data_IF_138746113607
#
_entry.id   IF_138746113607
#
_cell.length_a   1.000
_cell.length_b   1.000
_cell.length_c   1.000
_cell.angle_alpha   90.00
_cell.angle_beta   90.00
_cell.angle_gamma   90.00
#
_symmetry.space_group_name_H-M   'P 1'
#
loop_
_entity.id
_entity.type
_entity.pdbx_description
1 polymer ?
#
# COMPACT_ATOMS: atom_id res chain seq x y z
N UNK A 1 -8.94 -22.51 -1.55
CA UNK A 1 -7.93 -22.12 -0.61
C UNK A 1 -6.77 -21.71 -1.16
N UNK A 2 -6.51 -20.77 -2.67
CA UNK A 2 -5.65 -20.57 -3.23
C UNK A 2 -5.10 -19.55 -3.50
N UNK A 3 -5.85 -18.32 -2.75
CA UNK A 3 -5.97 -16.83 -3.72
C UNK A 3 -5.43 -15.79 -2.51
N UNK A 4 -4.29 -16.52 -2.01
CA UNK A 4 -3.50 -15.81 -1.00
C UNK A 4 -1.98 -15.73 -1.47
N UNK A 5 -1.63 -16.46 -2.49
CA UNK A 5 -0.30 -16.31 -3.13
C UNK A 5 -0.15 -16.12 -4.46
N UNK A 6 0.85 -15.12 -5.12
CA UNK A 6 1.41 -14.97 -6.31
C UNK A 6 2.76 -16.42 -6.01
N UNK A 7 2.69 -16.79 -7.24
CA UNK A 7 3.42 -18.14 -7.61
C UNK A 7 4.29 -17.93 -8.74
N UNK A 8 5.53 -17.68 -8.78
CA UNK A 8 6.16 -17.66 -10.15
C UNK A 8 7.52 -18.53 -10.29
N UNK A 9 7.27 -19.59 -11.05
CA UNK A 9 7.65 -20.36 -11.50
C UNK A 9 8.96 -19.92 -12.38
N UNK A 10 10.23 -20.60 -11.76
CA UNK A 10 11.70 -20.22 -12.45
C UNK A 10 12.30 -21.41 -12.97
N UNK A 11 13.06 -21.14 -13.52
CA UNK A 11 14.43 -22.39 -14.59
C UNK A 11 15.10 -22.56 -12.57
N UNK A 12 15.07 -22.29 -11.67
CA UNK A 12 15.45 -22.34 -10.58
C UNK A 12 14.31 -23.28 -9.23
N UNK A 13 13.03 -23.30 -9.69
CA UNK A 13 11.98 -23.59 -8.77
C UNK A 13 11.11 -22.99 -8.58
N UNK A 14 10.02 -23.01 -7.81
CA UNK A 14 8.47 -22.35 -7.47
C UNK A 14 8.77 -20.84 -6.52
N UNK A 15 8.74 -20.13 -6.49
CA UNK A 15 8.74 -19.03 -5.41
C UNK A 15 7.08 -18.65 -5.00
N UNK A 16 7.00 -19.20 -3.98
CA UNK A 16 5.37 -18.10 -3.51
C UNK A 16 5.31 -17.50 -2.79
N UNK A 17 4.51 -16.33 -3.37
CA UNK A 17 4.79 -14.57 -2.02
C UNK A 17 3.05 -14.41 -1.55
N UNK A 18 3.12 -14.72 -0.23
CA UNK A 18 1.86 -14.11 0.85
C UNK A 18 1.16 -12.86 0.28
N UNK A 19 0.10 -12.82 0.23
CA UNK A 19 -0.30 -11.29 0.16
C UNK A 19 0.17 -10.39 1.29
N UNK A 20 0.35 -11.40 2.39
CA UNK A 20 0.71 -10.97 3.79
C UNK A 20 1.96 -10.05 3.76
N UNK A 21 2.74 -10.68 3.03
CA UNK A 21 3.89 -10.32 3.24
C UNK A 21 4.18 -8.92 2.08
N UNK A 22 3.48 -9.21 1.09
CA UNK A 22 2.98 -7.66 -0.09
C UNK A 22 2.66 -6.43 0.53
N UNK A 23 1.68 -6.61 1.76
CA UNK A 23 0.95 -5.93 2.59
C UNK A 23 2.20 -4.84 3.82
N UNK A 24 3.52 -6.11 4.15
CA UNK A 24 4.43 -5.25 5.65
C UNK A 24 5.09 -4.90 4.13
N UNK A 25 5.61 -5.23 3.23
CA UNK A 25 6.38 -4.33 2.01
C UNK A 25 5.94 -2.68 1.49
N UNK A 26 4.70 -3.24 1.33
CA UNK A 26 3.92 -1.73 1.04
C UNK A 26 3.83 -0.65 1.61
N UNK A 27 3.59 -1.28 3.50
CA UNK A 27 3.28 -0.45 3.95
C UNK A 27 4.96 0.21 4.41
N UNK A 28 5.81 -0.56 4.76
CA UNK A 28 7.32 -0.04 4.32
C UNK A 28 7.67 1.18 3.40
N UNK A 29 7.29 0.56 2.31
CA UNK A 29 8.11 1.66 1.31
C UNK A 29 6.90 3.30 1.16
N UNK A 30 6.10 3.13 1.28
CA UNK A 30 4.87 4.15 1.83
C UNK A 30 5.53 5.11 2.75
N UNK A 31 5.57 4.27 4.28
CA UNK A 31 6.51 4.80 5.00
C UNK A 31 8.01 5.58 5.19
N UNK A 32 8.48 5.25 3.83
CA UNK A 32 10.06 5.73 3.33
C UNK A 32 9.57 7.06 2.71
N UNK A 33 8.25 7.47 2.02
CA UNK A 33 8.04 8.65 1.10
C UNK A 33 7.87 10.25 2.00
N UNK A 34 8.93 10.70 1.87
CA UNK A 34 9.14 12.41 2.09
C UNK A 34 7.28 13.17 1.83
N UNK A 35 6.87 13.41 3.30
CA UNK A 35 5.75 14.12 3.31
C UNK A 35 4.10 12.73 3.49
N UNK A 36 5.15 11.68 3.61
CA UNK A 36 3.85 10.84 4.42
C UNK A 36 3.77 11.05 6.03
N UNK A 37 3.01 11.40 6.45
CA UNK A 37 3.17 11.62 7.92
C UNK A 37 2.85 10.31 8.55
N UNK A 38 2.01 9.63 7.75
CA UNK A 38 1.98 8.13 8.18
C UNK A 38 0.38 7.25 6.96
N UNK A 39 0.68 5.78 7.46
CA UNK A 39 -0.58 5.37 6.97
C UNK A 39 -1.83 5.83 7.63
N UNK A 40 -2.68 5.90 7.70
CA UNK A 40 -4.16 6.56 8.16
C UNK A 40 -4.07 5.41 9.00
N UNK A 41 -4.39 5.30 10.50
CA UNK A 41 -4.02 4.33 11.03
C UNK A 41 -5.79 4.53 11.70
N UNK A 42 -6.44 3.31 11.45
CA UNK A 42 -7.77 3.05 11.58
C UNK A 42 -8.05 3.25 12.75
N UNK A 43 -8.77 4.41 13.61
CA UNK A 43 -9.25 4.93 14.48
C UNK A 43 -10.63 5.21 14.13
N UNK A 44 -11.18 4.51 13.26
CA UNK A 44 -12.57 5.75 13.01
C UNK A 44 -13.33 4.71 12.39
N UNK A 45 -14.59 4.34 12.71
CA UNK A 45 -15.95 3.17 12.70
C UNK A 45 -16.40 3.31 11.66
N UNK A 46 -15.93 5.25 10.76
CA UNK A 46 -17.06 5.40 9.50
C UNK A 46 -16.38 4.70 8.16
N UNK A 47 -15.05 3.86 8.28
CA UNK A 47 -14.19 3.31 7.12
C UNK A 47 -14.57 1.97 6.64
N UNK A 48 -15.63 1.57 7.85
CA UNK A 48 -15.63 0.61 7.35
C UNK A 48 -17.11 0.15 6.96
N UNK A 49 -18.06 1.11 7.15
CA UNK A 49 -19.09 0.54 6.32
C UNK A 49 -18.78 1.12 4.54
N UNK A 50 -17.62 1.62 3.98
CA UNK A 50 -17.81 1.79 3.01
C UNK A 50 -16.34 0.97 1.74
N UNK A 51 -15.59 -0.44 2.78
CA UNK A 51 -15.00 -0.93 2.70
C UNK A 51 -15.27 -2.48 3.19
N UNK A 52 -15.88 -3.42 2.55
CA UNK A 52 -16.34 -4.60 3.29
C UNK A 52 -15.78 -5.71 3.24
N UNK A 53 -14.13 -5.52 4.37
CA UNK A 53 -13.60 -6.73 4.19
C UNK A 53 -13.07 -6.80 5.51
N UNK A 54 -12.45 -8.11 5.77
CA UNK A 54 -11.68 -8.17 7.18
C UNK A 54 -10.38 -8.04 7.61
N UNK A 55 -9.45 -7.38 6.78
CA UNK A 55 -8.11 -7.21 6.96
C UNK A 55 -7.66 -6.11 6.69
N UNK A 56 -7.73 -5.07 7.50
CA UNK A 56 -7.06 -3.57 7.21
C UNK A 56 -5.52 -3.74 8.15
N UNK A 57 -4.62 -4.36 7.32
CA UNK A 57 -3.46 -4.04 8.61
C UNK A 57 -2.93 -2.39 7.42
N UNK A 58 -3.11 -1.44 8.32
CA UNK A 58 -2.71 0.03 7.93
C UNK A 58 -2.80 0.54 7.25
N UNK A 59 -4.26 0.42 6.61
CA UNK A 59 -4.57 1.38 5.52
C UNK A 59 -4.33 1.32 3.97
N UNK A 60 -3.64 -0.45 4.24
CA UNK A 60 -3.27 -1.00 3.07
C UNK A 60 -4.26 -2.07 2.06
N UNK A 61 -4.67 -2.16 1.35
CA UNK A 61 -5.69 -3.46 0.65
C UNK A 61 -5.18 -3.65 -0.45
N UNK A 62 -4.24 -4.56 -0.84
CA UNK A 62 -3.98 -5.99 -1.65
C UNK A 62 -5.29 -6.68 -2.31
N UNK A 63 -4.95 -7.02 -4.03
CA UNK A 63 -5.88 -7.87 -4.31
C UNK A 63 -5.35 -8.20 -5.54
N UNK A 64 -5.44 -9.74 -5.05
CA UNK A 64 -4.61 -10.59 -6.01
C UNK A 64 -5.52 -11.28 -7.36
N UNK A 65 -5.48 -11.28 -8.21
CA UNK A 65 -6.13 -11.83 -9.51
C UNK A 65 -5.47 -12.30 -10.76
N UNK A 66 -5.40 -13.13 -10.76
CA UNK A 66 -3.94 -14.47 -11.44
C UNK A 66 -3.19 -13.84 -11.69
N UNK A 67 -2.72 -13.20 -12.14
CA UNK A 67 -1.70 -11.99 -12.98
C UNK A 67 -1.48 -11.03 -12.77
N UNK A 68 -2.73 -9.89 -12.35
CA UNK A 68 -3.03 -8.77 -11.75
C UNK A 68 -2.60 -8.63 -10.16
N UNK A 69 -1.80 -7.61 -9.59
CA UNK A 69 -1.60 -6.71 -7.88
C UNK A 69 -2.55 -5.75 -8.34
N UNK A 70 -3.13 -5.60 -7.70
CA UNK A 70 -4.08 -3.94 -7.64
C UNK A 70 -3.87 -3.93 -6.22
N UNK A 71 -3.21 -2.37 -5.59
CA UNK A 71 -2.77 -2.59 -4.23
C UNK A 71 -4.04 -0.88 -3.91
N UNK A 72 -5.11 -0.84 -3.32
CA UNK A 72 -5.39 0.50 -3.13
C UNK A 72 -5.03 0.62 -1.89
N UNK A 73 -4.19 1.52 -1.65
CA UNK A 73 -3.41 2.63 -0.18
C UNK A 73 -4.37 3.85 0.29
N UNK A 74 -4.41 4.18 1.45
CA UNK A 74 -5.14 5.06 2.29
C UNK A 74 -3.73 5.73 2.86
N UNK A 75 -3.36 6.61 2.86
CA UNK A 75 -2.76 7.79 3.11
C UNK A 75 -2.75 9.33 3.55
N UNK A 76 -2.14 9.79 5.02
CA UNK A 76 -2.27 11.19 5.25
C UNK A 76 -0.98 11.74 4.62
N UNK A 77 -1.23 12.92 4.48
CA UNK A 77 -0.37 13.96 3.48
C UNK A 77 -0.24 15.25 4.94
N UNK A 78 1.74 15.24 4.66
CA UNK A 78 2.10 16.62 5.78
C UNK A 78 1.49 17.81 5.48
N UNK A 79 0.98 19.01 6.11
CA UNK A 79 0.76 20.17 5.59
C UNK A 79 1.92 20.67 4.74
N UNK A 80 2.13 21.43 3.86
CA UNK A 80 3.34 21.90 3.51
C UNK A 80 3.71 21.48 2.16
N UNK A 81 3.29 19.71 1.69
CA UNK A 81 3.49 19.47 0.57
C UNK A 81 2.60 19.37 -0.46
N UNK A 82 3.13 19.08 -1.70
CA UNK A 82 1.83 18.88 -3.00
C UNK A 82 1.62 17.39 -2.81
N UNK A 83 0.16 17.38 -2.75
CA UNK A 83 -0.66 16.73 -2.03
C UNK A 83 -0.14 15.53 -3.71
N UNK A 84 -0.17 15.96 -5.10
CA UNK A 84 -0.51 15.26 -6.05
C UNK A 84 1.56 14.50 -6.58
N UNK A 85 2.41 15.37 -6.04
CA UNK A 85 3.78 14.77 -5.81
C UNK A 85 3.91 13.72 -5.00
N UNK A 86 3.38 14.09 -3.87
CA UNK A 86 3.41 12.63 -2.70
C UNK A 86 2.78 11.71 -2.93
N UNK A 87 1.33 11.74 -3.35
CA UNK A 87 0.79 10.95 -4.39
C UNK A 87 1.54 10.06 -5.49
N UNK A 88 2.13 10.99 -6.05
CA UNK A 88 3.24 10.00 -6.98
C UNK A 88 4.11 9.44 -6.86
N UNK A 89 4.69 10.07 -5.56
CA UNK A 89 6.31 9.38 -5.32
C UNK A 89 5.42 8.02 -4.52
N UNK A 90 4.33 8.00 -4.09
CA UNK A 90 3.92 6.77 -3.11
C UNK A 90 3.60 5.55 -4.11
N UNK A 91 2.75 6.06 -5.06
CA UNK A 91 2.52 4.98 -6.27
C UNK A 91 3.93 4.50 -7.11
N UNK A 92 5.01 5.26 -7.43
CA UNK A 92 5.98 4.72 -7.65
C UNK A 92 7.04 3.61 -7.06
N UNK A 93 7.08 4.33 -5.58
CA UNK A 93 7.96 3.47 -4.36
C UNK A 93 6.95 2.30 -4.25
N UNK A 94 5.53 2.09 -4.38
CA UNK A 94 4.95 1.01 -4.16
C UNK A 94 4.85 -0.32 -5.38
N UNK A 95 5.35 0.33 -6.64
CA UNK A 95 5.00 -0.10 -7.70
C UNK A 95 6.35 -0.75 -7.97
N UNK A 96 7.39 -0.12 -7.94
CA UNK A 96 9.46 -0.50 -7.89
C UNK A 96 8.96 -1.29 -6.89
N UNK A 97 8.46 -1.62 -5.41
CA UNK A 97 8.70 -2.66 -4.36
C UNK A 97 8.01 -4.08 -5.19
N UNK A 98 7.17 -3.93 -5.39
CA UNK A 98 6.62 -4.97 -5.96
C UNK A 98 6.87 -5.87 -7.46
N UNK A 99 7.30 -4.79 -8.05
CA UNK A 99 7.77 -5.72 -9.32
C UNK A 99 9.48 -5.67 -9.06
N UNK A 100 9.81 -5.00 -8.25
CA UNK A 100 11.24 -6.19 -7.27
C UNK A 100 10.58 -7.19 -6.88
N UNK A 101 9.95 -7.31 -6.43
CA UNK A 101 9.32 -8.53 -5.54
C UNK A 101 9.28 -10.17 -6.65
N UNK A 102 7.93 -9.55 -6.98
CA UNK A 102 6.98 -10.46 -8.05
C UNK A 102 7.62 -10.13 -9.63
N UNK A 103 8.64 -9.71 -10.12
CA UNK A 103 8.26 -9.47 -11.51
C UNK A 103 7.14 -8.97 -12.36
N UNK A 104 6.16 -8.45 -11.39
CA UNK A 104 5.08 -7.79 -12.08
C UNK A 104 4.55 -6.45 -11.69
N UNK A 105 4.09 -5.68 -12.54
CA UNK A 105 3.37 -4.18 -12.18
C UNK A 105 2.32 -4.17 -12.18
N UNK A 106 2.24 -4.01 -10.86
CA UNK A 106 0.95 -3.44 -10.28
C UNK A 106 0.07 -2.25 -10.32
N UNK A 107 -1.07 -2.17 -10.24
CA UNK A 107 -1.88 -1.26 -10.41
C UNK A 107 -2.17 -0.28 -8.80
N UNK A 108 -1.47 0.55 -8.79
CA UNK A 108 -1.74 1.56 -7.46
C UNK A 108 -2.51 2.24 -7.21
N UNK A 109 -3.42 2.14 -6.71
CA UNK A 109 -4.20 3.55 -6.69
C UNK A 109 -3.68 4.06 -4.64
N UNK A 110 -4.31 5.42 -4.80
CA UNK A 110 -3.73 6.26 -3.86
C UNK A 110 -4.98 7.30 -3.73
N UNK A 111 -5.27 6.92 -2.28
CA UNK A 111 -6.57 7.51 -1.35
C UNK A 111 -6.05 8.77 -0.25
N UNK A 112 -6.06 10.07 -0.83
CA UNK A 112 -5.95 10.84 0.31
C UNK A 112 -6.72 11.11 1.35
N UNK A 113 -6.75 10.65 2.16
CA UNK A 113 -7.80 10.94 3.13
C UNK A 113 -7.84 11.89 4.30
N UNK A 114 -6.97 12.90 4.62
CA UNK A 114 -6.32 14.05 5.23
C UNK A 114 -4.81 14.94 4.83
N UNK A 115 -5.04 15.68 5.94
CA UNK A 115 -3.69 16.08 5.72
C UNK A 115 -3.28 16.40 7.17
N UNK A 116 -2.35 16.31 8.01
CA UNK A 116 -1.78 16.15 9.03
C UNK A 116 -0.66 17.80 9.11
N UNK A 117 -0.89 18.41 10.28
CA UNK A 117 -0.27 19.11 10.73
C UNK A 117 1.11 18.77 11.56
N UNK A 118 2.19 19.17 11.31
CA UNK A 118 3.68 18.76 12.15
C UNK A 118 3.15 19.29 13.66
N UNK A 119 3.21 18.42 14.12
CA UNK A 119 2.83 19.01 15.64
C UNK A 119 4.29 20.45 16.64
N UNK A 120 3.80 21.31 16.71
CA UNK A 120 4.34 22.38 16.74
C UNK A 120 5.44 21.54 17.95
N UNK A 121 6.26 22.02 18.81
CA UNK A 121 6.90 21.27 19.35
C UNK A 121 7.08 22.39 20.16
N UNK A 122 5.75 22.09 21.66
CA UNK A 122 5.21 22.75 22.72
C UNK A 122 7.06 22.77 23.52
#
# INVERSE_FOLDING_TARGET
>A
MADNYITTETEKGKVSISEDVIVVMVGAAITEVDGVDGLANTVGNDILEFIGKKNLAKGVKVTLQEDHITVDVLIMVTFGCVITEVAAKVQQAVSNAIEAMTGLSPTVNVHVSGVTFPKSKQ
#
